data_IF_684261479586
#
_entry.id   IF_684261479586
#
_cell.length_a   1.000
_cell.length_b   1.000
_cell.length_c   1.000
_cell.angle_alpha   90.00
_cell.angle_beta   90.00
_cell.angle_gamma   90.00
#
_symmetry.space_group_name_H-M   'P 1'
#
loop_
_entity.id
_entity.type
_entity.pdbx_description
1 polymer ?
#
# COMPACT_ATOMS: atom_id res chain seq x y z
N UNK A 1 42.05 -23.28 -41.60
CA UNK A 1 41.15 -23.96 -41.68
C UNK A 1 39.79 -23.49 -40.53
N UNK A 2 38.75 -22.83 -41.09
CA UNK A 2 37.30 -22.07 -40.35
C UNK A 2 37.13 -21.37 -40.84
N UNK A 3 36.04 -21.77 -41.24
CA UNK A 3 34.89 -21.04 -42.37
C UNK A 3 34.54 -19.62 -41.82
N UNK A 4 34.31 -18.63 -41.60
CA UNK A 4 33.42 -17.59 -41.07
C UNK A 4 32.05 -17.47 -41.98
N UNK A 5 31.17 -17.93 -41.44
CA UNK A 5 29.78 -17.93 -41.75
C UNK A 5 29.17 -16.40 -41.49
N UNK A 6 28.91 -15.56 -42.69
CA UNK A 6 27.91 -14.10 -42.26
C UNK A 6 27.40 -14.89 -42.02
N UNK A 7 26.40 -13.90 -41.22
CA UNK A 7 25.37 -12.99 -40.73
C UNK A 7 24.70 -11.64 -40.50
N UNK A 8 24.59 -10.88 -41.86
CA UNK A 8 23.95 -9.99 -41.48
C UNK A 8 22.99 -9.87 -40.73
N UNK A 9 22.67 -8.95 -39.83
CA UNK A 9 21.34 -8.31 -38.99
C UNK A 9 21.10 -7.03 -39.17
N UNK A 10 20.43 -6.68 -40.37
CA UNK A 10 19.54 -5.76 -40.64
C UNK A 10 18.99 -4.89 -39.24
N UNK A 11 19.04 -3.56 -39.38
CA UNK A 11 18.23 -3.05 -38.19
C UNK A 11 16.78 -3.59 -37.97
N UNK A 12 16.81 -4.08 -36.93
CA UNK A 12 15.48 -4.21 -36.50
C UNK A 12 15.25 -3.56 -35.04
N UNK A 13 14.14 -2.77 -34.84
CA UNK A 13 13.59 -2.35 -33.41
C UNK A 13 13.11 -3.19 -32.22
N UNK A 14 14.56 -2.77 -31.20
CA UNK A 14 14.58 -4.18 -30.14
C UNK A 14 13.03 -3.50 -29.42
N UNK A 15 12.01 -4.13 -29.62
CA UNK A 15 10.75 -4.79 -28.80
C UNK A 15 11.38 -5.80 -27.78
N UNK A 16 11.95 -5.45 -26.92
CA UNK A 16 12.45 -6.44 -25.89
C UNK A 16 11.43 -6.91 -24.56
N UNK A 17 11.04 -8.39 -24.73
CA UNK A 17 10.45 -8.82 -23.62
C UNK A 17 10.61 -8.29 -22.43
N UNK A 18 9.56 -7.72 -21.76
CA UNK A 18 9.46 -7.98 -20.12
C UNK A 18 10.29 -7.07 -19.34
N UNK A 19 10.62 -5.57 -19.46
CA UNK A 19 11.16 -4.71 -18.88
C UNK A 19 10.14 -3.43 -18.23
N UNK A 20 10.18 -3.82 -16.73
CA UNK A 20 9.54 -3.09 -15.65
C UNK A 20 9.88 -1.37 -16.09
N UNK A 21 9.25 -0.95 -16.09
CA UNK A 21 9.04 0.71 -16.63
C UNK A 21 9.67 1.22 -14.87
N UNK A 22 10.93 2.31 -15.51
CA UNK A 22 11.63 2.49 -13.84
C UNK A 22 11.78 3.46 -13.69
N UNK A 23 11.04 4.25 -12.88
CA UNK A 23 10.55 5.84 -12.61
C UNK A 23 11.77 6.23 -11.20
N UNK A 24 12.16 6.92 -11.31
CA UNK A 24 13.20 8.06 -10.43
C UNK A 24 12.24 9.19 -10.08
N UNK A 25 12.01 9.82 -8.92
CA UNK A 25 11.34 10.66 -8.46
C UNK A 25 12.40 11.14 -7.22
N UNK A 26 12.11 12.86 -7.45
CA UNK A 26 12.88 13.44 -5.63
C UNK A 26 12.10 14.19 -5.13
N UNK A 27 12.04 14.51 -3.58
CA UNK A 27 11.18 14.59 -2.86
C UNK A 27 11.89 15.73 -1.93
N UNK A 28 11.64 17.18 -2.31
CA UNK A 28 11.87 18.62 -2.02
C UNK A 28 11.17 19.31 -0.98
N UNK A 29 11.92 20.28 -0.32
CA UNK A 29 11.30 21.25 0.58
C UNK A 29 11.96 21.63 1.80
N UNK A 30 11.45 22.39 2.64
CA UNK A 30 12.22 23.25 3.93
C UNK A 30 12.47 22.08 4.51
N UNK A 31 13.06 22.01 5.72
CA UNK A 31 13.53 21.49 6.89
C UNK A 31 12.14 21.18 7.55
N UNK A 32 12.42 20.00 8.21
CA UNK A 32 10.82 19.78 9.11
C UNK A 32 9.43 19.73 8.61
N UNK A 33 9.44 19.92 6.95
CA UNK A 33 8.05 20.12 6.65
C UNK A 33 7.65 18.03 6.27
N UNK A 34 8.65 17.45 6.94
CA UNK A 34 8.08 16.17 6.82
C UNK A 34 8.29 15.16 5.72
N UNK A 35 9.91 15.39 4.60
CA UNK A 35 9.98 14.68 3.73
C UNK A 35 10.23 13.46 3.71
N UNK A 36 11.08 12.47 4.95
CA UNK A 36 11.43 11.40 5.21
C UNK A 36 9.95 10.81 5.70
N UNK A 37 9.28 11.63 6.02
CA UNK A 37 7.75 10.76 6.83
C UNK A 37 7.27 10.31 5.45
N UNK A 38 6.60 11.33 4.74
CA UNK A 38 5.98 11.21 3.37
C UNK A 38 6.77 9.67 2.88
N UNK A 39 7.93 9.75 2.47
CA UNK A 39 8.57 8.93 1.82
C UNK A 39 8.71 7.01 2.63
N UNK A 40 9.21 7.76 4.19
CA UNK A 40 8.48 6.50 4.82
C UNK A 40 7.44 6.04 5.06
N UNK A 41 6.16 6.73 4.94
CA UNK A 41 4.79 6.52 4.52
C UNK A 41 4.72 5.98 3.60
N UNK A 42 5.03 6.57 2.30
CA UNK A 42 4.38 5.98 0.84
C UNK A 42 5.04 4.49 0.86
N UNK A 43 6.68 4.33 1.26
CA UNK A 43 7.54 2.89 0.85
C UNK A 43 7.68 2.04 1.70
N UNK A 44 7.26 2.54 3.20
CA UNK A 44 7.13 1.36 4.26
C UNK A 44 5.73 1.25 4.77
N UNK A 45 4.96 2.47 4.80
CA UNK A 45 3.76 2.19 5.63
C UNK A 45 3.93 2.82 6.65
N UNK A 46 5.16 3.60 6.87
CA UNK A 46 5.76 3.47 8.72
C UNK A 46 5.97 5.52 8.62
N UNK A 47 5.42 5.34 9.53
CA UNK A 47 5.29 7.04 10.35
C UNK A 47 6.40 6.96 11.69
N UNK A 48 7.41 7.62 11.69
CA UNK A 48 8.31 8.03 12.71
C UNK A 48 8.09 9.54 13.10
N UNK A 49 7.45 9.73 14.50
CA UNK A 49 7.27 11.23 15.11
C UNK A 49 8.50 11.65 15.57
N UNK A 50 9.67 10.76 15.37
CA UNK A 50 11.35 11.76 16.36
C UNK A 50 11.62 12.32 14.77
N UNK A 51 11.42 13.74 14.81
CA UNK A 51 12.82 14.59 13.98
C UNK A 51 14.23 14.11 14.23
N UNK A 52 14.71 13.52 12.88
CA UNK A 52 15.92 13.21 12.79
C UNK A 52 16.53 13.68 11.17
N UNK A 53 17.27 15.15 11.53
CA UNK A 53 17.75 15.54 10.45
C UNK A 53 18.37 14.93 9.48
N UNK A 54 18.00 14.96 7.80
CA UNK A 54 18.33 13.70 7.26
C UNK A 54 19.83 14.74 6.66
N UNK A 55 20.92 14.52 7.33
CA UNK A 55 21.95 14.97 6.90
C UNK A 55 22.65 14.50 5.04
N UNK A 56 22.25 13.43 4.61
CA UNK A 56 22.30 12.83 3.33
C UNK A 56 21.62 12.42 2.55
N UNK A 57 21.22 12.66 1.03
CA UNK A 57 20.36 12.03 0.49
C UNK A 57 19.70 10.48 0.66
N UNK A 58 18.70 10.33 0.96
CA UNK A 58 18.62 8.93 1.33
C UNK A 58 17.78 8.37 -0.06
N UNK A 59 18.11 6.77 -0.44
CA UNK A 59 17.29 6.81 -1.76
C UNK A 59 16.89 5.44 -1.32
N UNK A 60 15.56 5.22 -1.21
CA UNK A 60 14.57 3.99 -1.46
C UNK A 60 14.33 3.80 -2.76
N UNK A 61 14.32 2.44 -2.67
CA UNK A 61 13.92 1.99 -3.92
C UNK A 61 12.92 0.83 -3.74
N UNK A 62 11.66 0.40 -4.36
CA UNK A 62 10.80 -0.48 -4.43
C UNK A 62 9.90 -0.63 -5.72
N UNK A 63 9.47 -2.16 -5.57
CA UNK A 63 8.72 -2.51 -6.87
C UNK A 63 7.29 -2.43 -6.33
N UNK A 64 6.49 -1.09 -7.28
CA UNK A 64 5.05 -0.58 -7.22
C UNK A 64 4.07 -1.14 -7.86
N UNK A 65 3.08 -1.47 -7.34
CA UNK A 65 1.68 -1.50 -8.05
C UNK A 65 1.11 -0.21 -8.31
N UNK A 66 0.95 0.42 -9.56
CA UNK A 66 0.29 1.89 -10.11
C UNK A 66 -0.92 1.61 -10.72
N UNK A 67 -2.18 2.23 -10.13
CA UNK A 67 -3.34 1.99 -10.33
C UNK A 67 -3.83 2.87 -11.52
N UNK A 68 -3.16 2.00 -12.93
CA UNK A 68 -3.81 2.59 -14.12
C UNK A 68 -4.40 1.39 -15.01
N UNK A 69 -5.07 1.41 -16.05
CA UNK A 69 -6.30 0.23 -17.05
C UNK A 69 -5.09 -0.95 -17.12
N UNK A 70 -5.43 -2.04 -16.45
CA UNK A 70 -4.23 -3.24 -16.34
C UNK A 70 -3.30 -3.24 -15.36
N UNK A 71 -3.21 -2.05 -14.57
CA UNK A 71 -1.96 -2.02 -13.63
C UNK A 71 -0.74 -2.47 -14.01
N UNK A 72 0.26 -1.64 -14.30
CA UNK A 72 1.18 -1.17 -14.24
C UNK A 72 2.35 -1.36 -13.15
N UNK A 73 3.11 -2.40 -13.04
CA UNK A 73 4.78 -2.85 -12.15
C UNK A 73 5.74 -2.06 -12.56
N UNK A 74 5.87 -0.91 -11.46
CA UNK A 74 6.83 0.26 -12.10
C UNK A 74 7.77 -0.15 -10.84
N UNK A 75 9.58 0.14 -11.01
CA UNK A 75 10.32 -0.09 -10.45
C UNK A 75 10.89 1.61 -9.80
N UNK A 76 9.75 1.38 -8.97
CA UNK A 76 10.40 3.18 -8.46
C UNK A 76 11.23 3.24 -7.20
N UNK A 77 12.07 4.48 -7.91
CA UNK A 77 13.13 5.20 -6.90
C UNK A 77 13.27 6.49 -6.42
N UNK A 78 12.80 6.38 -5.06
CA UNK A 78 12.67 7.90 -4.46
C UNK A 78 13.42 8.14 -4.03
N UNK A 79 14.29 9.48 -3.98
CA UNK A 79 15.39 10.27 -3.29
C UNK A 79 14.59 11.44 -2.56
N UNK A 80 15.51 10.82 -1.40
CA UNK A 80 14.67 12.05 0.00
C UNK A 80 16.40 12.98 -0.22
N UNK A 81 15.57 14.41 -0.59
CA UNK A 81 16.64 15.18 -0.39
C UNK A 81 17.38 16.34 0.84
N UNK A 82 17.93 16.35 1.82
CA UNK A 82 18.35 17.21 2.69
C UNK A 82 17.18 18.55 2.31
N UNK A 83 17.11 19.27 3.45
CA UNK A 83 16.39 20.66 2.72
C UNK A 83 17.35 21.86 3.56
N UNK A 84 17.43 22.87 2.75
CA UNK A 84 18.39 24.31 2.33
C UNK A 84 19.63 24.04 2.59
N UNK A 85 20.09 23.48 3.11
CA UNK A 85 21.63 23.78 3.91
C UNK A 85 22.57 22.45 2.44
N UNK A 86 23.09 23.00 1.63
CA UNK A 86 24.25 22.43 0.58
C UNK A 86 23.07 21.91 -0.64
N UNK A 87 22.11 22.57 -1.17
CA UNK A 87 21.36 22.09 -2.42
C UNK A 87 22.43 21.93 -3.73
N UNK A 88 23.47 22.69 -3.52
CA UNK A 88 24.32 23.02 -4.88
C UNK A 88 25.53 21.71 -5.08
N UNK A 89 25.64 20.92 -3.76
CA UNK A 89 26.32 20.05 -3.63
C UNK A 89 25.21 19.01 -3.34
N UNK A 90 24.48 18.47 -3.93
CA UNK A 90 23.20 17.58 -4.75
C UNK A 90 22.44 17.72 -5.66
N UNK A 91 23.08 18.79 -6.83
CA UNK A 91 23.12 18.74 -7.90
C UNK A 91 23.16 17.84 -9.40
N UNK A 92 24.28 16.57 -8.47
CA UNK A 92 23.78 15.08 -9.36
C UNK A 92 23.10 14.24 -8.94
N UNK A 93 22.13 14.58 -7.60
CA UNK A 93 20.85 13.78 -7.09
C UNK A 93 19.80 13.71 -8.60
N UNK A 94 19.89 15.05 -8.98
CA UNK A 94 18.72 15.51 -9.90
C UNK A 94 18.80 14.68 -11.22
N UNK A 95 19.99 14.11 -11.65
CA UNK A 95 20.31 13.08 -12.80
C UNK A 95 19.05 12.44 -13.25
N UNK A 96 18.67 12.56 -14.60
CA UNK A 96 17.76 11.66 -14.77
C UNK A 96 16.28 11.56 -13.78
N UNK A 97 15.97 12.54 -13.44
CA UNK A 97 14.54 12.32 -12.54
C UNK A 97 13.74 12.23 -14.15
N UNK A 98 12.18 11.27 -13.40
CA UNK A 98 11.40 11.38 -14.28
C UNK A 98 10.17 12.54 -13.66
N UNK A 99 10.29 12.92 -12.95
CA UNK A 99 9.15 13.93 -11.54
C UNK A 99 9.52 14.29 -10.75
N UNK A 100 9.15 14.73 -9.83
CA UNK A 100 9.79 15.50 -8.27
C UNK A 100 8.28 15.83 -7.13
N UNK A 101 8.68 15.85 -6.31
CA UNK A 101 7.31 16.03 -5.18
C UNK A 101 7.92 17.00 -4.53
N UNK A 102 7.36 18.75 -4.53
CA UNK A 102 7.58 19.74 -3.97
C UNK A 102 6.71 19.42 -2.49
N UNK A 103 7.24 19.32 -0.98
CA UNK A 103 6.65 19.30 0.32
C UNK A 103 6.66 20.02 0.93
N UNK A 104 5.40 20.69 1.50
CA UNK A 104 5.40 22.18 1.90
C UNK A 104 4.84 21.62 3.91
N UNK A 105 4.92 22.32 4.71
CA UNK A 105 3.67 22.06 5.97
C UNK A 105 2.87 22.67 5.52
N UNK A 106 1.79 22.50 5.50
CA UNK A 106 0.02 23.26 5.25
C UNK A 106 0.18 24.12 6.73
N UNK A 107 0.49 23.81 7.75
CA UNK A 107 0.26 25.04 8.48
C UNK A 107 1.42 26.06 8.67
N UNK A 108 2.60 26.14 7.57
CA UNK A 108 3.14 27.34 7.50
C UNK A 108 3.08 27.74 6.24
N UNK A 109 2.56 29.21 6.44
CA UNK A 109 1.93 29.79 4.95
C UNK A 109 3.92 30.17 4.26
N UNK A 110 4.91 30.24 4.54
CA UNK A 110 5.87 30.51 4.46
C UNK A 110 6.66 29.87 3.93
N UNK A 111 5.88 28.34 4.30
CA UNK A 111 6.80 27.35 3.84
C UNK A 111 5.74 27.20 2.44
N UNK A 112 4.59 27.06 2.47
CA UNK A 112 3.90 27.67 0.76
C UNK A 112 4.46 28.06 -0.14
N UNK A 113 4.46 29.33 0.27
CA UNK A 113 5.42 30.36 -0.29
C UNK A 113 6.53 29.99 -1.13
N UNK A 114 7.68 29.40 -0.28
CA UNK A 114 8.40 28.63 -0.53
C UNK A 114 8.74 27.74 -2.00
N UNK A 115 6.89 26.90 -2.45
CA UNK A 115 7.57 26.14 -2.82
C UNK A 115 7.86 25.84 -4.14
N UNK A 116 7.54 27.39 -5.33
CA UNK A 116 8.12 27.74 -6.83
C UNK A 116 9.69 27.56 -6.87
N UNK A 117 10.09 28.02 -5.53
CA UNK A 117 11.77 28.42 -5.29
C UNK A 117 11.81 27.01 -5.48
N UNK A 118 11.56 26.01 -4.43
CA UNK A 118 12.13 24.54 -4.91
C UNK A 118 11.73 24.17 -6.24
N UNK A 119 10.81 23.89 -6.41
CA UNK A 119 10.54 24.11 -8.09
C UNK A 119 11.15 24.09 -9.08
N UNK A 120 11.85 25.66 -8.95
CA UNK A 120 12.96 25.78 -9.69
C UNK A 120 13.66 25.30 -9.51
N UNK A 121 14.36 25.37 -8.49
CA UNK A 121 15.99 24.69 -8.14
C UNK A 121 15.79 23.27 -8.16
N UNK A 122 14.67 22.54 -8.61
CA UNK A 122 14.69 20.93 -9.20
C UNK A 122 15.04 20.77 -10.58
N UNK A 123 13.76 21.72 -11.22
CA UNK A 123 13.77 22.04 -13.05
C UNK A 123 15.35 22.19 -13.23
N UNK A 124 15.89 23.06 -12.78
CA UNK A 124 17.20 23.98 -13.44
C UNK A 124 18.60 22.98 -13.05
N UNK A 125 18.23 22.33 -12.22
CA UNK A 125 19.15 21.25 -11.64
C UNK A 125 18.71 19.81 -12.73
N UNK A 126 17.62 19.36 -13.13
CA UNK A 126 17.73 18.10 -13.57
C UNK A 126 17.90 18.03 -15.31
N UNK A 127 18.66 17.39 -15.66
CA UNK A 127 19.22 17.02 -16.97
C UNK A 127 18.87 15.46 -17.45
N UNK A 128 18.85 15.07 -18.49
CA UNK A 128 18.47 13.64 -19.06
C UNK A 128 20.11 13.79 -19.57
N UNK A 129 20.35 12.57 -19.88
CA UNK A 129 21.97 11.73 -20.09
C UNK A 129 21.40 10.74 -21.22
N UNK A 130 22.37 11.46 -21.89
CA UNK A 130 21.91 10.10 -23.98
C UNK A 130 23.46 10.25 -24.09
N UNK A 131 23.37 9.24 -24.53
CA UNK A 131 25.14 8.62 -24.91
C UNK A 131 24.79 9.08 -26.80
N UNK A 132 26.05 9.59 -27.21
CA UNK A 132 26.11 10.40 -28.48
C UNK A 132 27.30 10.33 -29.25
N UNK A 133 26.84 9.29 -29.98
CA UNK A 133 28.13 8.84 -30.97
C UNK A 133 28.91 9.42 -31.70
N UNK A 134 29.87 10.35 -31.46
CA UNK A 134 30.59 11.08 -32.22
C UNK A 134 31.55 10.36 -33.22
N UNK A 135 31.51 10.64 -34.49
CA UNK A 135 32.19 10.24 -35.68
C UNK A 135 33.64 11.13 -35.90
N UNK A 136 34.56 10.37 -35.87
CA UNK A 136 35.98 11.57 -36.15
C UNK A 136 35.85 10.99 -37.58
N UNK A 137 36.07 12.50 -38.26
CA UNK A 137 36.63 12.63 -40.20
C UNK A 137 38.06 11.78 -39.81
N UNK A 138 38.08 10.44 -40.44
CA UNK A 138 38.80 9.61 -40.25
C UNK A 138 39.13 8.21 -40.53
N UNK A 139 37.83 7.68 -39.53
CA UNK A 139 37.51 6.20 -39.43
C UNK A 139 38.74 5.40 -38.25
N UNK A 140 37.47 4.63 -37.62
CA UNK A 140 38.42 3.96 -36.27
C UNK A 140 38.39 4.74 -35.09
N UNK A 141 37.95 5.89 -34.33
CA UNK A 141 37.55 5.73 -33.33
C UNK A 141 36.15 6.44 -33.17
N UNK A 142 35.64 5.21 -32.47
CA UNK A 142 34.44 5.66 -31.67
C UNK A 142 34.44 5.97 -30.11
N UNK A 143 34.46 7.11 -29.79
CA UNK A 143 34.23 7.67 -28.24
C UNK A 143 32.77 7.88 -27.68
N UNK A 144 31.99 7.16 -27.12
CA UNK A 144 30.86 7.12 -26.67
C UNK A 144 30.67 8.73 -25.47
N UNK A 145 30.48 9.77 -25.70
CA UNK A 145 30.14 10.77 -24.81
C UNK A 145 29.04 10.65 -24.26
N UNK A 146 29.08 11.32 -23.33
CA UNK A 146 27.41 11.55 -22.56
C UNK A 146 26.73 12.90 -22.62
N UNK A 147 25.78 12.94 -23.19
CA UNK A 147 25.43 14.30 -23.76
C UNK A 147 24.55 15.28 -22.56
N UNK A 148 24.37 16.13 -21.99
CA UNK A 148 23.82 16.62 -20.64
C UNK A 148 22.75 17.52 -21.47
N UNK A 149 21.17 17.03 -21.72
CA UNK A 149 20.19 17.79 -22.01
C UNK A 149 19.32 18.47 -20.81
N UNK A 150 19.28 19.51 -20.58
CA UNK A 150 18.45 19.97 -19.36
C UNK A 150 16.85 20.00 -19.97
N UNK A 151 16.67 19.29 -19.12
CA UNK A 151 14.85 19.31 -18.75
C UNK A 151 14.18 20.33 -18.87
N UNK A 152 12.65 20.37 -20.20
CA UNK A 152 12.18 21.56 -20.08
C UNK A 152 11.54 21.87 -19.08
N UNK A 153 11.48 23.27 -18.38
CA UNK A 153 10.67 23.27 -17.24
C UNK A 153 9.45 23.95 -17.32
N UNK A 154 8.47 23.59 -18.56
CA UNK A 154 6.71 23.86 -18.19
C UNK A 154 6.59 22.45 -18.65
N UNK A 155 6.94 21.42 -19.24
CA UNK A 155 6.66 20.38 -19.16
C UNK A 155 6.90 19.27 -17.48
N UNK A 156 8.24 19.53 -17.67
CA UNK A 156 8.54 18.48 -16.75
C UNK A 156 7.68 18.71 -15.08
N UNK A 157 6.93 17.18 -14.73
CA UNK A 157 6.12 17.16 -13.87
C UNK A 157 6.63 17.22 -12.31
N UNK A 158 6.15 18.41 -11.58
CA UNK A 158 6.01 18.80 -10.52
C UNK A 158 4.99 18.86 -9.59
N UNK A 159 4.55 17.70 -8.86
CA UNK A 159 3.76 17.84 -7.77
C UNK A 159 3.64 18.23 -6.57
N UNK A 160 2.41 19.46 -6.11
CA UNK A 160 2.68 20.65 -4.94
C UNK A 160 2.01 19.47 -3.69
N UNK A 161 2.87 18.67 -2.64
CA UNK A 161 2.47 18.19 -1.48
C UNK A 161 1.88 19.24 -0.37
N UNK A 162 1.07 19.54 0.11
CA UNK A 162 0.86 20.09 1.69
C UNK A 162 0.72 19.10 2.64
N UNK A 163 1.87 18.75 3.43
CA UNK A 163 1.73 17.67 4.47
C UNK A 163 1.63 18.40 5.77
N UNK A 164 0.97 17.38 6.73
CA UNK A 164 0.63 17.70 8.11
C UNK A 164 -0.83 18.14 8.33
N UNK A 165 -1.65 17.71 7.27
CA UNK A 165 -2.92 18.12 7.58
C UNK A 165 -3.92 17.78 8.28
N UNK A 166 -3.46 17.06 9.17
CA UNK A 166 -3.70 16.01 9.70
C UNK A 166 -3.74 17.45 11.64
N UNK A 167 -2.88 18.49 11.14
CA UNK A 167 -3.07 19.58 12.35
C UNK A 167 -3.80 21.08 12.13
N UNK A 168 -4.38 21.02 10.67
CA UNK A 168 -5.74 22.05 10.49
C UNK A 168 -6.88 21.75 11.46
N UNK A 169 -7.30 22.86 11.79
CA UNK A 169 -8.57 22.64 12.89
C UNK A 169 -10.33 23.08 11.86
N UNK A 170 -9.87 22.27 10.93
CA UNK A 170 -10.88 22.82 10.50
C UNK A 170 -11.72 21.59 9.87
N UNK A 171 -12.34 21.22 11.38
CA UNK A 171 -13.07 19.75 10.90
C UNK A 171 -14.39 19.70 9.69
N UNK A 172 -14.75 20.60 9.52
CA UNK A 172 -16.11 20.80 8.66
C UNK A 172 -15.28 20.44 7.44
N UNK A 173 -14.58 21.27 6.71
CA UNK A 173 -13.76 20.59 5.76
C UNK A 173 -13.55 19.01 5.36
N UNK A 174 -12.62 18.43 6.85
CA UNK A 174 -12.05 17.34 6.79
C UNK A 174 -12.96 16.25 6.46
N UNK A 175 -14.33 16.56 7.31
CA UNK A 175 -16.05 16.07 6.92
C UNK A 175 -16.37 15.73 5.79
N UNK A 176 -16.32 17.21 5.23
CA UNK A 176 -16.84 17.06 3.68
C UNK A 176 -16.02 15.86 3.09
N UNK A 177 -14.59 16.35 2.74
CA UNK A 177 -13.47 15.57 2.11
C UNK A 177 -14.24 13.92 2.01
N UNK A 178 -14.15 13.60 3.41
CA UNK A 178 -14.58 11.93 4.23
C UNK A 178 -15.55 11.81 3.14
N UNK A 179 -16.61 12.01 3.57
CA UNK A 179 -18.19 12.06 2.59
C UNK A 179 -17.74 12.12 1.58
N UNK A 180 -17.53 13.11 0.54
CA UNK A 180 -16.57 12.56 -0.95
C UNK A 180 -16.29 11.42 -1.24
N UNK A 181 -15.47 11.37 -1.02
CA UNK A 181 -14.63 9.49 -0.26
C UNK A 181 -15.35 9.13 -0.85
N UNK A 182 -15.93 8.54 0.06
CA UNK A 182 -16.92 7.85 0.53
C UNK A 182 -18.17 7.17 -0.39
N UNK A 183 -18.74 8.66 -1.05
CA UNK A 183 -19.95 8.09 -2.23
C UNK A 183 -19.10 8.12 -3.92
N UNK A 184 -17.54 7.90 -4.06
CA UNK A 184 -17.11 7.47 -5.00
C UNK A 184 -16.92 6.52 -5.73
N UNK A 185 -17.71 5.47 -4.98
CA UNK A 185 -18.06 4.01 -5.03
C UNK A 185 -19.33 3.33 -5.40
N UNK A 186 -20.15 4.00 -6.08
CA UNK A 186 -20.96 3.78 -7.25
C UNK A 186 -21.17 2.97 -8.27
N UNK A 187 -21.08 1.97 -8.74
CA UNK A 187 -21.20 1.45 -9.96
C UNK A 187 -21.55 2.08 -11.22
N UNK A 188 -22.63 3.21 -11.37
CA UNK A 188 -22.87 3.84 -11.95
C UNK A 188 -22.06 4.37 -12.68
N UNK A 189 -20.88 5.29 -12.60
CA UNK A 189 -20.27 6.20 -13.15
C UNK A 189 -21.12 7.61 -13.62
N UNK A 190 -21.39 8.04 -12.82
CA UNK A 190 -22.34 9.41 -12.63
C UNK A 190 -21.69 10.08 -11.64
N UNK A 191 -20.32 10.87 -11.84
CA UNK A 191 -20.08 11.86 -11.18
C UNK A 191 -21.31 13.08 -10.14
N UNK A 192 -21.30 12.55 -9.17
CA UNK A 192 -22.26 13.80 -8.27
C UNK A 192 -21.59 14.48 -7.59
N UNK A 193 -20.75 15.50 -8.46
CA UNK A 193 -19.72 16.17 -8.28
C UNK A 193 -20.59 17.17 -7.05
N UNK A 194 -20.06 17.07 -5.52
CA UNK A 194 -20.49 17.96 -4.92
C UNK A 194 -19.13 19.10 -5.04
N UNK A 195 -19.71 19.93 -5.23
CA UNK A 195 -18.82 21.38 -5.61
C UNK A 195 -18.38 21.64 -4.52
N UNK A 196 -17.04 21.63 -3.20
CA UNK A 196 -16.42 22.74 -2.38
C UNK A 196 -16.19 23.65 -3.53
N UNK A 197 -17.03 24.83 -2.75
CA UNK A 197 -16.81 26.22 -3.46
C UNK A 197 -15.59 26.94 -2.71
N UNK A 198 -15.00 27.74 -3.43
CA UNK A 198 -13.42 28.12 -2.49
C UNK A 198 -13.71 28.92 -1.27
N UNK A 199 -14.87 29.83 -0.99
CA UNK A 199 -15.55 29.94 0.61
C UNK A 199 -15.28 28.83 1.26
N UNK A 200 -15.17 27.58 0.75
CA UNK A 200 -15.04 26.38 2.09
C UNK A 200 -14.03 25.63 1.88
N UNK A 201 -12.87 26.23 1.44
CA UNK A 201 -11.89 25.37 1.38
C UNK A 201 -11.07 26.22 2.92
N UNK A 202 -10.08 25.73 3.84
CA UNK A 202 -8.73 25.74 4.43
C UNK A 202 -8.32 27.16 3.64
N UNK A 203 -8.05 28.67 4.02
CA UNK A 203 -6.59 29.30 3.55
C UNK A 203 -5.79 28.68 3.31
N UNK A 204 -5.22 27.94 3.60
CA UNK A 204 -4.00 27.37 3.21
C UNK A 204 -4.27 26.39 2.40
N UNK A 205 -5.02 25.69 2.13
CA UNK A 205 -5.98 24.66 0.61
C UNK A 205 -5.91 26.32 -0.02
N UNK A 206 -6.54 27.35 -0.38
CA UNK A 206 -6.49 28.25 -1.40
C UNK A 206 -5.10 28.87 -1.56
N UNK A 207 -4.54 29.03 -0.58
CA UNK A 207 -3.01 29.71 -0.85
C UNK A 207 -2.09 28.45 -1.67
N UNK A 208 -1.90 27.24 -1.53
CA UNK A 208 -1.96 26.39 -1.83
C UNK A 208 -2.51 26.05 -3.49
N UNK A 209 -3.42 26.28 -3.59
CA UNK A 209 -3.94 26.27 -5.05
C UNK A 209 -3.63 27.19 -5.65
N UNK A 210 -3.35 28.55 -5.54
CA UNK A 210 -3.00 29.61 -5.72
C UNK A 210 -1.65 29.87 -6.57
N UNK A 211 -0.84 29.35 -5.60
CA UNK A 211 0.52 28.82 -5.93
C UNK A 211 0.78 27.94 -7.06
N UNK A 212 -0.04 26.95 -6.78
CA UNK A 212 -0.03 25.72 -8.14
C UNK A 212 -0.62 26.54 -9.27
N UNK A 213 -1.27 27.55 -9.50
CA UNK A 213 -1.33 27.80 -10.76
C UNK A 213 -0.46 29.07 -11.12
N UNK A 214 -0.06 29.49 -9.87
CA UNK A 214 0.87 30.94 -10.32
C UNK A 214 2.14 30.35 -11.08
N UNK A 215 2.63 29.19 -10.01
CA UNK A 215 4.13 28.22 -10.89
C UNK A 215 3.85 27.04 -11.26
N UNK A 216 2.58 26.91 -12.17
CA UNK A 216 2.45 26.07 -12.80
C UNK A 216 3.16 24.39 -12.46
N UNK A 217 2.68 23.91 -11.58
CA UNK A 217 2.68 22.70 -10.69
C UNK A 217 1.38 21.93 -11.40
N UNK A 218 2.11 20.36 -11.52
CA UNK A 218 0.93 19.74 -12.43
C UNK A 218 0.03 19.35 -11.56
N UNK A 219 -0.06 19.54 -10.21
CA UNK A 219 -1.28 19.18 -9.19
C UNK A 219 -0.72 19.61 -8.20
N UNK A 220 -1.44 19.70 -6.83
CA UNK A 220 -2.06 19.95 -5.83
C UNK A 220 -2.68 19.01 -4.69
N UNK A 221 -1.90 18.59 -3.84
CA UNK A 221 -2.82 17.58 -2.85
C UNK A 221 -2.12 18.18 -1.34
N UNK A 222 -4.09 17.72 -0.61
CA UNK A 222 -3.31 17.46 1.06
C UNK A 222 -2.96 16.34 1.18
N UNK A 223 -2.31 15.99 2.33
CA UNK A 223 -1.62 14.86 2.70
C UNK A 223 -1.40 14.82 4.29
N UNK A 224 -1.27 13.58 5.20
CA UNK A 224 -1.31 13.69 6.39
C UNK A 224 -0.36 11.93 6.50
N UNK A 225 0.99 12.46 6.71
CA UNK A 225 1.95 11.52 6.75
C UNK A 225 1.74 10.33 8.00
N UNK A 226 1.36 11.32 8.91
CA UNK A 226 1.14 10.66 10.40
C UNK A 226 -0.41 10.14 10.37
N UNK A 227 -0.97 10.16 9.83
CA UNK A 227 -2.47 9.44 9.68
C UNK A 227 -2.48 8.60 8.13
N UNK A 228 -2.83 6.97 8.67
CA UNK A 228 -2.66 6.41 7.26
C UNK A 228 -3.76 6.16 6.92
N UNK A 229 -3.94 7.28 6.37
CA UNK A 229 -5.42 7.66 5.31
C UNK A 229 -4.96 7.55 4.26
N UNK A 230 -4.04 6.72 3.58
CA UNK A 230 -4.09 6.79 1.93
C UNK A 230 -3.69 8.06 0.93
N UNK A 231 -4.13 9.57 1.98
CA UNK A 231 -3.70 10.73 1.09
C UNK A 231 -2.60 10.63 0.52
N UNK A 232 -1.74 10.32 1.25
CA UNK A 232 -0.02 10.12 0.55
C UNK A 232 0.34 9.10 -0.71
N UNK A 233 -0.28 8.45 -0.48
CA UNK A 233 -0.24 7.02 -1.36
C UNK A 233 -1.19 7.59 -2.73
N UNK A 234 -2.05 8.31 -2.83
CA UNK A 234 -3.08 9.12 -3.85
C UNK A 234 -2.75 10.03 -4.40
N UNK A 235 -1.79 11.01 -3.29
CA UNK A 235 -0.72 11.69 -4.00
C UNK A 235 0.26 11.60 -5.42
N UNK A 236 1.13 10.75 -4.47
CA UNK A 236 2.29 9.94 -5.42
C UNK A 236 1.72 9.44 -6.68
N UNK A 237 0.41 8.47 -6.34
CA UNK A 237 -0.10 7.86 -7.35
C UNK A 237 -0.62 8.59 -8.91
N UNK A 238 -1.14 9.56 -8.17
CA UNK A 238 -1.71 10.47 -9.22
C UNK A 238 -0.46 11.28 -10.75
N UNK A 239 0.58 11.46 -9.48
CA UNK A 239 1.88 12.09 -9.96
C UNK A 239 2.48 10.90 -11.04
N UNK A 240 2.63 9.64 -10.77
CA UNK A 240 3.17 8.48 -11.59
C UNK A 240 2.49 8.44 -12.40
N UNK A 241 1.22 8.11 -12.26
CA UNK A 241 0.12 7.91 -13.58
C UNK A 241 0.40 9.01 -14.58
N UNK A 242 0.27 10.14 -14.57
CA UNK A 242 0.63 11.08 -15.48
C UNK A 242 2.11 10.69 -16.10
N UNK A 243 3.45 10.69 -14.93
CA UNK A 243 4.73 10.62 -15.88
C UNK A 243 4.08 9.24 -16.95
N UNK A 244 3.69 8.13 -16.32
CA UNK A 244 3.92 6.86 -16.89
C UNK A 244 3.06 7.00 -18.56
N UNK A 245 1.75 7.67 -18.23
CA UNK A 245 1.56 8.02 -19.62
C UNK A 245 1.62 9.02 -20.36
N UNK A 246 2.42 10.16 -20.05
CA UNK A 246 3.67 10.75 -20.68
C UNK A 246 4.82 10.37 -21.29
N UNK A 247 5.42 9.66 -20.67
CA UNK A 247 6.99 8.89 -21.33
C UNK A 247 6.75 7.66 -21.60
N UNK A 248 5.36 6.66 -21.13
CA UNK A 248 5.61 5.92 -21.60
C UNK A 248 4.11 5.19 -22.74
N UNK A 249 3.52 6.65 -23.20
CA UNK A 249 2.36 6.33 -24.37
C UNK A 249 1.22 5.04 -23.83
N UNK A 250 0.80 5.33 -22.20
CA UNK A 250 0.06 3.88 -22.06
C UNK A 250 -1.29 4.68 -22.13
N UNK A 251 -1.66 5.35 -22.78
CA UNK A 251 -3.23 5.69 -23.50
C UNK A 251 -3.63 4.17 -23.85
N UNK A 252 -2.81 3.47 -25.00
CA UNK A 252 -3.53 2.35 -25.85
C UNK A 252 -2.76 0.50 -25.49
N UNK A 253 -2.70 0.74 -23.49
CA UNK A 253 -2.46 -0.89 -23.33
C UNK A 253 -3.50 -1.53 -23.07
N UNK A 254 -3.80 -3.09 -24.11
CA UNK A 254 -4.44 -3.76 -23.58
C UNK A 254 -3.36 -5.28 -23.31
N UNK A 255 -3.93 -5.39 -22.32
CA UNK A 255 -3.05 -6.64 -20.86
C UNK A 255 -2.38 -7.74 -22.53
N UNK A 256 -1.19 -8.03 -22.87
CA UNK A 256 -0.93 -9.45 -23.35
C UNK A 256 -0.85 -10.03 -22.54
N UNK A 257 -1.08 -11.48 -22.25
CA UNK A 257 -0.68 -12.80 -21.49
C UNK A 257 0.89 -13.19 -21.63
N UNK A 258 1.53 -12.69 -20.41
CA UNK A 258 2.98 -13.29 -20.63
C UNK A 258 2.65 -14.26 -19.63
N UNK A 259 3.44 -15.46 -19.21
CA UNK A 259 3.58 -16.54 -18.95
C UNK A 259 4.43 -16.33 -17.54
N UNK A 260 4.32 -16.87 -16.44
CA UNK A 260 4.57 -16.49 -15.13
C UNK A 260 6.09 -16.92 -15.19
N UNK A 261 7.05 -15.83 -15.30
CA UNK A 261 8.19 -16.06 -14.31
C UNK A 261 7.96 -16.12 -12.48
N UNK A 262 8.75 -16.85 -11.88
CA UNK A 262 9.01 -17.06 -10.34
C UNK A 262 9.71 -16.28 -10.16
N UNK A 263 9.75 -15.32 -9.19
CA UNK A 263 10.44 -14.54 -8.09
C UNK A 263 9.92 -15.09 -6.67
N UNK A 264 10.64 -15.52 -5.58
CA UNK A 264 10.74 -15.83 -4.19
C UNK A 264 10.05 -14.38 -3.56
N UNK A 265 8.97 -14.56 -3.34
CA UNK A 265 8.37 -14.01 -1.91
C UNK A 265 6.97 -13.59 -2.34
N UNK A 266 6.31 -15.32 -2.73
CA UNK A 266 5.32 -15.24 -2.97
C UNK A 266 3.91 -14.64 -1.80
N UNK A 267 3.44 -13.59 -1.95
CA UNK A 267 2.38 -13.23 -1.31
C UNK A 267 1.26 -14.24 -2.00
N UNK A 268 0.90 -15.29 -1.11
CA UNK A 268 -0.09 -16.18 -1.78
C UNK A 268 -1.26 -15.67 -2.64
N UNK A 269 -1.38 -15.22 -3.49
CA UNK A 269 -2.33 -14.72 -4.59
C UNK A 269 -3.63 -15.94 -4.18
N UNK A 270 -4.71 -14.85 -3.78
CA UNK A 270 -5.83 -15.53 -3.32
C UNK A 270 -6.47 -16.24 -4.74
N UNK A 271 -6.53 -17.77 -4.93
CA UNK A 271 -7.15 -18.37 -5.93
C UNK A 271 -8.62 -18.68 -5.33
N UNK A 272 -9.48 -17.40 -5.59
CA UNK A 272 -11.16 -17.53 -5.42
C UNK A 272 -11.96 -18.81 -5.65
N UNK A 273 -12.97 -18.74 -5.93
CA UNK A 273 -13.88 -20.08 -5.90
C UNK A 273 -13.88 -20.17 -7.57
N UNK A 274 -13.40 -20.99 -8.37
CA UNK A 274 -14.07 -21.72 -9.70
C UNK A 274 -15.02 -21.70 -9.92
N UNK A 275 -15.53 -21.29 -11.37
CA UNK A 275 -16.91 -21.10 -11.84
C UNK A 275 -17.20 -22.18 -12.58
N UNK A 276 -17.96 -22.69 -12.51
CA UNK A 276 -18.59 -23.42 -13.69
C UNK A 276 -19.72 -23.32 -14.88
N UNK A 277 -19.84 -21.86 -14.88
CA UNK A 277 -20.41 -21.74 -16.42
C UNK A 277 -21.88 -21.86 -15.74
N UNK A 278 -22.16 -22.33 -15.00
CA UNK A 278 -23.79 -22.69 -14.67
C UNK A 278 -24.47 -21.68 -13.92
N UNK A 279 -25.59 -20.89 -13.95
CA UNK A 279 -25.95 -19.48 -13.26
C UNK A 279 -26.25 -20.06 -11.69
N UNK A 280 -26.83 -21.45 -11.55
CA UNK A 280 -27.58 -22.05 -10.37
C UNK A 280 -25.85 -22.08 -9.34
N UNK A 281 -25.25 -23.05 -9.68
CA UNK A 281 -23.90 -23.00 -9.00
C UNK A 281 -23.05 -21.89 -8.72
N UNK A 282 -23.43 -21.07 -9.51
CA UNK A 282 -21.91 -19.71 -9.99
C UNK A 282 -22.66 -19.12 -9.06
N UNK A 283 -24.11 -19.18 -9.01
CA UNK A 283 -24.76 -18.31 -8.19
C UNK A 283 -24.00 -18.17 -6.12
N UNK A 284 -24.05 -19.50 -5.38
CA UNK A 284 -23.82 -19.41 -4.50
C UNK A 284 -22.02 -19.55 -4.25
N UNK A 285 -21.62 -19.47 -5.33
CA UNK A 285 -20.00 -19.84 -5.28
C UNK A 285 -19.92 -18.28 -5.64
N UNK A 286 -20.20 -17.45 -5.54
CA UNK A 286 -20.46 -15.65 -5.65
C UNK A 286 -20.41 -15.19 -4.10
N UNK A 287 -21.62 -15.71 -3.74
CA UNK A 287 -21.75 -15.25 -2.24
C UNK A 287 -20.83 -16.11 -1.31
N UNK A 288 -20.55 -17.50 -1.90
CA UNK A 288 -19.25 -17.97 -0.62
C UNK A 288 -18.27 -17.56 -1.16
N UNK A 289 -17.80 -16.85 -1.83
CA UNK A 289 -16.46 -15.80 -2.42
C UNK A 289 -16.14 -14.92 -1.42
N UNK A 290 -17.47 -14.55 -0.76
CA UNK A 290 -17.31 -12.98 -0.30
C UNK A 290 -16.58 -13.76 1.13
N UNK A 291 -17.48 -14.63 1.87
CA UNK A 291 -16.80 -15.41 3.13
C UNK A 291 -15.68 -15.85 3.17
N UNK A 292 -14.82 -16.57 2.26
CA UNK A 292 -13.83 -17.14 2.15
C UNK A 292 -12.71 -15.99 1.94
N UNK A 293 -13.03 -14.88 1.05
CA UNK A 293 -12.27 -14.09 1.07
C UNK A 293 -12.27 -13.19 2.30
N UNK A 294 -13.05 -13.20 2.86
CA UNK A 294 -13.32 -12.13 4.44
C UNK A 294 -12.19 -12.57 5.44
N UNK A 295 -12.21 -14.22 5.18
CA UNK A 295 -11.28 -14.58 6.21
C UNK A 295 -10.18 -15.08 6.09
N UNK A 296 -9.94 -15.09 4.84
CA UNK A 296 -8.43 -14.59 4.34
C UNK A 296 -7.28 -14.07 5.04
N UNK A 297 -8.16 -12.79 4.59
CA UNK A 297 -7.96 -11.05 4.64
C UNK A 297 -7.94 -10.97 6.75
N UNK A 298 -8.85 -11.35 7.30
CA UNK A 298 -8.42 -11.12 8.58
C UNK A 298 -7.56 -12.07 9.10
N UNK A 299 -7.13 -13.51 8.40
CA UNK A 299 -6.12 -14.66 8.81
C UNK A 299 -4.93 -13.53 8.60
N UNK A 300 -4.57 -12.98 7.72
CA UNK A 300 -3.36 -12.18 7.20
C UNK A 300 -3.46 -11.33 7.65
N UNK A 301 -4.10 -10.41 8.19
CA UNK A 301 -4.00 -8.67 8.95
C UNK A 301 -3.57 -9.48 10.28
N UNK A 302 -4.10 -10.33 10.99
CA UNK A 302 -4.11 -10.88 12.34
C UNK A 302 -2.53 -11.26 12.29
N UNK A 303 -1.62 -12.40 11.86
CA UNK A 303 -0.75 -13.02 11.33
C UNK A 303 0.15 -11.51 11.09
N UNK A 304 0.26 -10.75 10.91
CA UNK A 304 0.34 -9.10 10.32
C UNK A 304 0.69 -8.54 11.90
N UNK A 305 -0.61 -8.39 12.38
CA UNK A 305 -0.75 -7.62 13.69
C UNK A 305 0.30 -8.11 14.84
N UNK A 306 0.46 -9.68 14.68
CA UNK A 306 0.99 -10.19 15.62
C UNK A 306 2.69 -10.29 15.49
N UNK A 307 3.15 -9.84 13.93
CA UNK A 307 4.40 -9.99 13.82
C UNK A 307 4.73 -8.54 14.11
N UNK A 308 4.16 -7.33 13.78
CA UNK A 308 4.66 -6.11 14.52
C UNK A 308 4.35 -5.99 15.84
N UNK A 309 3.18 -6.93 16.48
CA UNK A 309 4.06 -6.36 18.00
C UNK A 309 4.42 -7.07 18.37
N UNK A 310 5.47 -8.14 17.63
CA UNK A 310 6.73 -9.16 18.27
C UNK A 310 8.10 -7.96 18.29
N UNK A 311 8.22 -8.05 16.60
CA UNK A 311 8.85 -6.96 15.90
C UNK A 311 9.15 -5.66 16.98
N UNK A 312 7.92 -5.39 17.12
CA UNK A 312 8.30 -3.64 18.34
C UNK A 312 8.52 -3.99 19.35
N UNK A 313 8.12 -5.17 20.11
CA UNK A 313 8.76 -5.71 21.47
C UNK A 313 10.33 -5.67 21.82
N UNK A 314 10.98 -6.50 20.75
CA UNK A 314 12.18 -6.92 20.10
C UNK A 314 12.90 -5.66 20.00
N UNK A 315 12.35 -5.08 19.02
CA UNK A 315 13.22 -3.19 18.82
C UNK A 315 13.32 -2.56 19.94
N UNK A 316 11.99 -2.56 21.06
CA UNK A 316 12.08 -1.79 22.35
C UNK A 316 13.03 -2.38 23.40
N UNK A 317 14.19 -3.41 23.02
CA UNK A 317 14.95 -4.46 23.85
C UNK A 317 14.21 -4.99 24.96
N UNK A 318 13.05 -5.13 24.96
CA UNK A 318 11.85 -5.71 26.30
C UNK A 318 11.71 -7.50 25.86
N UNK A 319 12.22 -7.79 24.99
CA UNK A 319 12.06 -9.07 24.16
C UNK A 319 13.28 -9.47 23.56
N UNK A 320 14.32 -10.78 23.93
CA UNK A 320 15.09 -10.69 23.74
C UNK A 320 15.44 -11.12 21.85
N UNK A 321 16.34 -11.14 20.91
CA UNK A 321 16.67 -11.39 19.70
C UNK A 321 16.07 -12.51 19.15
N UNK A 322 14.86 -13.53 19.48
CA UNK A 322 14.69 -15.04 19.31
C UNK A 322 13.88 -14.78 18.58
N UNK A 323 13.46 -15.23 17.51
CA UNK A 323 12.73 -14.87 16.43
C UNK A 323 11.37 -15.70 16.59
N UNK A 324 11.50 -16.80 18.07
CA UNK A 324 10.17 -18.01 18.25
C UNK A 324 9.26 -16.57 19.40
N UNK A 325 8.89 -15.69 19.67
CA UNK A 325 8.97 -15.19 20.80
C UNK A 325 7.26 -15.03 20.88
N UNK A 326 6.43 -15.53 21.68
CA UNK A 326 4.97 -15.80 21.68
C UNK A 326 4.62 -14.63 22.13
N UNK A 327 3.42 -14.44 21.88
CA UNK A 327 2.39 -13.33 22.79
C UNK A 327 2.29 -12.93 24.06
N UNK A 328 2.55 -14.31 24.90
CA UNK A 328 3.09 -14.34 26.08
C UNK A 328 3.61 -13.91 26.79
N UNK A 329 5.26 -14.37 25.62
CA UNK A 329 6.12 -13.39 26.14
C UNK A 329 6.19 -11.80 26.15
N UNK A 330 5.21 -11.27 24.90
CA UNK A 330 5.45 -10.38 24.61
C UNK A 330 4.71 -8.95 25.52
N UNK A 331 3.39 -9.85 26.16
CA UNK A 331 2.47 -9.33 27.64
C UNK A 331 3.44 -9.61 28.90
N UNK A 332 4.19 -10.39 28.55
CA UNK A 332 4.97 -10.45 30.22
C UNK A 332 6.40 -9.50 30.15
N UNK A 333 7.10 -9.34 29.23
CA UNK A 333 7.90 -8.24 28.71
C UNK A 333 7.56 -6.77 29.02
N UNK A 334 6.01 -6.60 28.44
CA UNK A 334 5.04 -5.16 28.49
C UNK A 334 4.33 -5.14 30.15
N UNK A 335 4.71 -6.35 30.77
CA UNK A 335 4.34 -6.33 32.01
C UNK A 335 5.31 -5.73 32.75
N UNK A 336 6.37 -6.56 32.68
CA UNK A 336 7.69 -6.15 33.71
C UNK A 336 8.18 -4.79 33.62
N UNK A 337 7.85 -3.95 32.36
CA UNK A 337 8.55 -2.66 31.72
C UNK A 337 7.73 -1.49 32.13
N UNK A 338 6.39 -1.50 32.65
CA UNK A 338 5.39 -0.45 32.54
C UNK A 338 6.07 0.40 33.91
N UNK A 339 7.27 0.00 34.68
CA UNK A 339 7.31 0.71 35.43
C UNK A 339 7.40 0.27 37.39
N UNK A 340 8.26 0.81 38.09
CA UNK A 340 8.17 0.46 39.39
C UNK A 340 6.68 1.23 40.07
N UNK A 341 6.67 2.23 40.21
CA UNK A 341 4.97 2.93 40.84
C UNK A 341 4.02 2.03 39.92
N UNK A 342 3.96 1.72 38.72
CA UNK A 342 3.00 1.27 38.06
C UNK A 342 2.77 -0.45 37.80
N UNK A 343 1.13 -0.79 37.53
CA UNK A 343 0.75 -1.51 37.48
C UNK A 343 0.05 -1.86 36.13
N UNK A 344 0.46 -2.65 34.88
CA UNK A 344 -0.52 -3.20 33.79
C UNK A 344 -1.30 -3.84 34.14
N UNK A 345 -3.06 -3.93 34.17
CA UNK A 345 -3.91 -4.89 34.10
C UNK A 345 -4.52 -5.05 33.00
N UNK A 346 -4.96 -6.31 33.10
CA UNK A 346 -6.28 -6.41 31.86
C UNK A 346 -7.61 -6.10 32.56
N UNK A 347 -8.34 -5.58 31.67
CA UNK A 347 -9.59 -5.05 32.05
C UNK A 347 -10.59 -5.97 31.06
N UNK A 348 -11.50 -6.10 31.19
CA UNK A 348 -12.82 -6.54 30.47
C UNK A 348 -13.01 -5.46 29.54
N UNK A 349 -13.11 -5.91 27.97
CA UNK A 349 -13.31 -4.97 27.10
C UNK A 349 -14.78 -5.53 25.95
N UNK A 350 -15.63 -5.55 25.99
CA UNK A 350 -17.01 -6.53 25.21
C UNK A 350 -16.35 -7.32 24.54
N UNK A 351 -15.52 -7.11 23.76
CA UNK A 351 -15.19 -8.86 22.97
C UNK A 351 -13.96 -8.68 22.74
N UNK A 352 -12.80 -8.37 23.58
CA UNK A 352 -11.67 -8.63 24.14
C UNK A 352 -11.24 -8.41 25.17
N UNK A 353 -9.28 -7.94 25.62
CA UNK A 353 -9.19 -7.66 26.61
C UNK A 353 -8.43 -6.33 26.42
N UNK A 354 -8.14 -5.84 26.93
CA UNK A 354 -7.83 -4.14 27.28
C UNK A 354 -6.83 -4.15 28.43
N UNK A 355 -5.15 -3.65 27.69
CA UNK A 355 -4.19 -3.54 28.74
C UNK A 355 -4.30 -2.27 29.67
N UNK A 356 -4.94 -1.87 30.77
CA UNK A 356 -4.87 -0.89 31.53
C UNK A 356 -3.62 -0.50 32.13
N UNK A 357 -2.91 1.01 32.35
CA UNK A 357 -2.14 1.07 33.77
C UNK A 357 -2.32 1.99 34.60
N UNK A 358 -2.27 1.25 35.36
CA UNK A 358 -3.00 1.87 37.12
C UNK A 358 -1.89 2.61 37.52
N UNK A 359 -1.55 3.53 38.15
CA UNK A 359 -0.31 3.80 39.42
C UNK A 359 -1.21 4.12 40.25
N UNK A 360 -0.37 4.31 41.87
CA UNK A 360 -0.79 5.12 42.50
C UNK A 360 -0.21 6.70 42.58
N UNK A 361 0.48 7.24 41.45
CA UNK A 361 0.12 8.63 41.00
C UNK A 361 -0.55 8.71 40.01
N UNK A 362 -1.35 10.06 40.21
CA UNK A 362 -2.28 10.09 38.96
C UNK A 362 -1.96 10.91 38.03
N UNK A 363 -0.71 11.49 37.94
CA UNK A 363 -0.25 12.38 36.69
C UNK A 363 0.67 11.20 36.44
N UNK A 364 1.14 9.51 36.99
CA UNK A 364 2.16 8.67 36.42
C UNK A 364 2.05 8.23 34.82
N UNK A 365 2.96 8.40 34.00
CA UNK A 365 2.99 8.44 32.35
C UNK A 365 4.02 7.10 32.22
N UNK A 366 3.65 5.86 31.83
CA UNK A 366 4.78 4.84 31.37
C UNK A 366 5.97 5.76 30.20
N UNK A 367 7.28 4.86 30.81
CA UNK A 367 8.17 5.54 29.40
C UNK A 367 7.53 4.92 27.55
N UNK A 368 8.24 6.52 26.86
CA UNK A 368 7.27 6.14 25.67
C UNK A 368 7.25 5.30 24.93
N UNK A 369 8.19 4.52 24.86
CA UNK A 369 8.34 2.88 24.09
C UNK A 369 6.86 1.53 24.38
N UNK A 370 6.71 2.06 25.60
CA UNK A 370 5.71 1.22 26.94
C UNK A 370 4.56 1.86 26.19
N UNK A 371 4.37 2.96 26.15
CA UNK A 371 3.12 4.06 25.50
C UNK A 371 2.51 3.49 24.26
N UNK A 372 4.07 3.33 23.12
CA UNK A 372 3.65 3.11 21.78
C UNK A 372 3.87 1.41 21.50
N UNK A 373 3.72 0.61 22.66
CA UNK A 373 3.66 -0.90 22.25
C UNK A 373 2.05 -1.22 22.71
N UNK A 374 1.90 -0.70 23.85
CA UNK A 374 0.06 -0.48 24.51
C UNK A 374 -0.66 0.20 23.43
N UNK A 375 -0.26 1.03 22.39
CA UNK A 375 -1.47 1.38 21.78
C UNK A 375 -1.24 0.51 20.22
N UNK A 376 0.06 -0.05 20.11
CA UNK A 376 -0.08 -1.08 18.94
C UNK A 376 -0.83 -1.96 19.48
N UNK A 377 -0.46 -2.72 20.74
CA UNK A 377 -1.35 -3.67 20.86
C UNK A 377 -3.04 -3.36 20.89
N UNK A 378 -3.68 -2.46 21.76
CA UNK A 378 -4.48 -1.70 21.61
C UNK A 378 -5.45 -1.46 20.16
N UNK A 379 -4.88 -0.47 19.26
CA UNK A 379 -5.14 -0.19 18.34
C UNK A 379 -5.24 -0.96 16.80
N UNK A 380 -4.07 -2.34 17.29
CA UNK A 380 -3.51 -2.84 15.77
C UNK A 380 -4.76 -4.79 16.13
N UNK A 381 -3.58 -4.88 17.23
CA UNK A 381 -3.98 -6.57 17.33
C UNK A 381 -5.51 -6.41 18.08
N UNK A 382 -5.60 -5.87 19.17
CA UNK A 382 -6.81 -6.47 20.01
C UNK A 382 -8.00 -6.12 19.04
N UNK A 383 -7.86 -5.02 18.27
CA UNK A 383 -9.13 -4.94 16.98
C UNK A 383 -9.44 -6.38 16.45
N UNK A 384 -8.50 -6.42 15.71
CA UNK A 384 -8.27 -7.66 14.57
C UNK A 384 -8.64 -8.78 15.57
N UNK A 385 -8.36 -8.93 16.91
CA UNK A 385 -8.89 -10.09 17.80
C UNK A 385 -10.54 -9.99 18.00
N UNK A 386 -10.41 -8.78 18.06
CA UNK A 386 -12.20 -8.35 18.47
C UNK A 386 -13.16 -8.64 17.01
N UNK A 387 -12.68 -8.20 16.12
CA UNK A 387 -12.94 -8.30 14.40
C UNK A 387 -13.43 -10.19 14.25
N UNK A 388 -12.08 -11.09 14.56
CA UNK A 388 -12.45 -12.21 14.56
C UNK A 388 -13.75 -13.17 15.09
N UNK A 389 -13.46 -12.34 16.31
CA UNK A 389 -14.39 -13.08 17.19
C UNK A 389 -15.82 -12.77 17.17
N UNK A 390 -16.27 -11.77 16.92
CA UNK A 390 -17.76 -11.13 16.15
C UNK A 390 -17.73 -12.14 14.57
N UNK A 391 -17.36 -11.35 13.60
CA UNK A 391 -17.31 -11.67 12.37
C UNK A 391 -16.98 -13.18 12.29
N UNK A 392 -16.46 -14.15 12.72
CA UNK A 392 -15.96 -15.68 11.68
C UNK A 392 -16.93 -16.25 11.92
N UNK A 393 -17.96 -16.78 12.95
CA UNK A 393 -18.87 -16.67 13.38
C UNK A 393 -19.99 -17.33 12.48
N UNK A 394 -20.49 -15.82 11.61
CA UNK A 394 -21.23 -15.66 11.07
C UNK A 394 -21.08 -16.26 9.77
N UNK A 395 -19.64 -15.99 9.45
CA UNK A 395 -19.04 -16.82 8.32
C UNK A 395 -19.44 -17.99 7.79
N UNK A 396 -18.53 -19.08 9.22
CA UNK A 396 -19.08 -20.38 9.26
C UNK A 396 -20.15 -20.75 9.43
N UNK A 397 -21.45 -20.11 9.83
CA UNK A 397 -22.82 -20.61 9.43
C UNK A 397 -23.20 -20.27 8.18
N UNK A 398 -22.71 -19.24 7.53
CA UNK A 398 -23.04 -18.69 6.20
C UNK A 398 -22.35 -19.86 5.07
N UNK A 399 -20.87 -20.29 4.93
CA UNK A 399 -20.51 -21.41 4.45
C UNK A 399 -20.94 -22.35 4.37
N UNK A 400 -21.49 -22.76 5.60
CA UNK A 400 -21.82 -24.36 6.07
C UNK A 400 -23.62 -24.44 5.85
N UNK A 401 -24.49 -23.33 5.24
CA UNK A 401 -25.81 -23.01 4.92
C UNK A 401 -25.66 -23.17 3.52
N UNK A 402 -24.37 -22.49 2.81
CA UNK A 402 -24.02 -22.28 1.17
C UNK A 402 -23.45 -24.00 0.50
N UNK A 403 -22.83 -24.70 1.58
CA UNK A 403 -22.39 -26.30 1.56
C UNK A 403 -23.65 -27.24 1.50
N UNK A 404 -24.86 -26.85 2.19
CA UNK A 404 -26.08 -27.64 2.31
C UNK A 404 -26.92 -26.93 1.31
N UNK A 405 -26.73 -25.84 1.01
CA UNK A 405 -28.00 -25.41 -0.20
C UNK A 405 -27.13 -26.44 -1.65
N UNK A 406 -25.18 -25.90 -2.02
CA UNK A 406 -25.22 -26.64 -2.81
C UNK A 406 -25.44 -28.55 -3.17
N UNK A 407 -25.64 -28.94 -1.77
CA UNK A 407 -25.32 -30.36 -1.55
C UNK A 407 -26.88 -30.94 -2.24
N UNK A 408 -28.04 -30.00 -1.65
CA UNK A 408 -29.09 -30.02 -2.10
C UNK A 408 -29.79 -29.60 -3.76
N UNK A 409 -28.98 -28.74 -4.60
CA UNK A 409 -28.60 -28.62 -5.79
C UNK A 409 -28.39 -29.56 -6.54
N UNK A 410 -26.91 -30.40 -5.72
CA UNK A 410 -26.56 -31.65 -6.83
C UNK A 410 -27.49 -32.49 -6.94
N UNK A 411 -27.94 -32.67 -5.85
CA UNK A 411 -29.44 -33.67 -6.02
C UNK A 411 -30.58 -33.65 -6.59
N UNK A 412 -31.07 -32.28 -7.03
CA UNK A 412 -32.15 -32.25 -7.20
C UNK A 412 -32.28 -30.97 -8.70
N UNK A 413 -31.08 -30.99 -9.59
CA UNK A 413 -30.98 -30.62 -10.66
C UNK A 413 -29.55 -31.07 -11.52
N UNK A 414 -29.07 -32.25 -10.87
CA UNK A 414 -28.14 -32.89 -11.89
C UNK A 414 -28.61 -33.09 -13.04
N UNK A 415 -29.57 -33.27 -13.50
CA UNK A 415 -30.46 -33.62 -14.99
C UNK A 415 -30.17 -32.82 -15.71
N UNK A 416 -30.35 -31.56 -15.30
CA UNK A 416 -30.77 -30.28 -15.70
C UNK A 416 -28.69 -29.90 -16.17
N UNK A 417 -27.74 -30.13 -15.39
CA UNK A 417 -26.49 -30.25 -15.44
C UNK A 417 -25.73 -30.74 -16.59
N UNK A 418 -26.26 -32.17 -16.88
CA UNK A 418 -25.87 -33.18 -18.31
C UNK A 418 -26.70 -33.07 -19.24
N UNK A 419 -27.39 -32.14 -19.20
CA UNK A 419 -28.43 -31.57 -20.85
C UNK A 419 -27.60 -30.29 -20.49
N UNK A 420 -27.50 -29.38 -22.03
CA UNK A 420 -28.06 -28.33 -22.44
C UNK A 420 -28.53 -28.11 -23.90
N UNK A 421 -29.64 -27.32 -23.32
CA UNK A 421 -30.87 -27.37 -24.44
C UNK A 421 -31.52 -28.37 -24.22
N UNK A 422 -31.43 -29.21 -23.70
CA UNK A 422 -32.03 -30.70 -23.94
C UNK A 422 -31.11 -31.69 -24.84
N UNK A 423 -30.02 -31.19 -24.96
CA UNK A 423 -28.97 -32.49 -25.44
C UNK A 423 -27.84 -32.30 -24.48
N UNK A 424 -27.56 -34.18 -24.65
CA UNK A 424 -26.24 -34.80 -23.28
C UNK A 424 -25.24 -33.74 -23.97
N UNK A 425 -24.66 -32.82 -22.66
CA UNK A 425 -23.37 -32.41 -22.45
C UNK A 425 -22.15 -34.00 -22.66
N UNK A 426 -21.18 -33.34 -23.44
CA UNK A 426 -19.80 -34.72 -23.42
C UNK A 426 -19.50 -34.58 -21.83
N UNK A 427 -18.98 -36.13 -21.66
CA UNK A 427 -18.63 -36.69 -20.51
C UNK A 427 -17.57 -35.91 -19.72
N UNK A 428 -16.96 -35.37 -20.61
CA UNK A 428 -15.37 -34.43 -20.20
C UNK A 428 -16.06 -33.31 -19.47
N UNK A 429 -17.00 -32.44 -19.97
CA UNK A 429 -17.67 -31.44 -19.90
C UNK A 429 -18.42 -31.37 -18.13
N UNK A 430 -19.36 -32.37 -18.11
CA UNK A 430 -19.98 -32.61 -16.77
C UNK A 430 -18.73 -33.42 -15.57
N UNK A 431 -17.67 -33.89 -15.65
CA UNK A 431 -16.82 -34.56 -15.11
C UNK A 431 -16.15 -33.10 -14.81
N UNK A 432 -15.56 -31.95 -15.54
CA UNK A 432 -15.01 -30.84 -15.28
C UNK A 432 -15.83 -29.71 -14.33
N UNK A 433 -17.05 -29.87 -14.80
CA UNK A 433 -18.20 -29.16 -13.83
C UNK A 433 -18.27 -30.32 -12.45
N UNK A 434 -18.60 -30.98 -12.47
CA UNK A 434 -18.11 -31.75 -10.71
C UNK A 434 -16.88 -31.58 -10.39
N UNK A 435 -15.33 -31.67 -11.05
CA UNK A 435 -14.33 -31.45 -10.35
C UNK A 435 -14.56 -30.32 -9.68
N UNK A 436 -15.15 -28.76 -10.54
CA UNK A 436 -14.92 -27.92 -9.68
C UNK A 436 -15.84 -27.77 -9.06
N UNK A 437 -16.97 -27.96 -8.53
CA UNK A 437 -18.22 -28.17 -7.64
C UNK A 437 -17.25 -28.95 -6.55
N UNK A 438 -16.79 -30.10 -6.70
CA UNK A 438 -16.00 -30.96 -5.09
C UNK A 438 -14.86 -29.77 -4.76
N UNK A 439 -13.94 -29.61 -5.79
CA UNK A 439 -12.52 -28.55 -5.25
C UNK A 439 -13.25 -27.04 -4.93
N UNK A 440 -14.34 -26.49 -4.80
CA UNK A 440 -14.76 -24.98 -4.24
C UNK A 440 -15.63 -26.05 -3.01
N UNK A 441 -16.32 -27.03 -3.00
CA UNK A 441 -16.74 -27.27 -1.98
C UNK A 441 -15.28 -27.24 -0.78
N UNK A 442 -14.92 -28.25 -1.08
CA UNK A 442 -13.18 -28.70 -0.35
C UNK A 442 -12.71 -26.96 0.37
N UNK A 443 -12.49 -26.40 -0.56
CA UNK A 443 -12.52 -24.62 -0.03
C UNK A 443 -12.72 -24.25 0.76
N UNK A 444 -14.47 -24.53 0.38
CA UNK A 444 -15.07 -23.93 1.84
C UNK A 444 -15.49 -24.64 3.00
N UNK A 445 -14.64 -26.11 2.96
CA UNK A 445 -14.96 -26.84 4.21
C UNK A 445 -13.61 -26.11 4.63
N UNK A 446 -12.53 -26.21 3.77
CA UNK A 446 -11.06 -25.50 4.83
C UNK A 446 -11.29 -24.41 5.26
N UNK A 447 -11.86 -23.12 4.68
CA UNK A 447 -12.25 -22.14 5.38
C UNK A 447 -12.56 -22.00 6.49
N UNK A 448 -13.83 -22.91 6.22
CA UNK A 448 -14.61 -23.32 7.86
C UNK A 448 -13.87 -23.89 8.53
N UNK A 449 -13.02 -24.53 8.72
CA UNK A 449 -12.14 -25.07 9.76
C UNK A 449 -11.18 -24.29 10.27
N UNK A 450 -10.42 -23.00 9.04
CA UNK A 450 -9.21 -22.55 9.71
C UNK A 450 -9.86 -21.41 9.99
N UNK A 451 -11.34 -21.10 9.71
CA UNK A 451 -12.04 -20.13 11.02
C UNK A 451 -12.19 -20.50 11.84
N UNK A 452 -12.60 -21.73 12.26
CA UNK A 452 -13.05 -21.97 13.74
C UNK A 452 -11.38 -22.43 14.44
N UNK A 453 -10.55 -22.81 13.75
CA UNK A 453 -8.75 -22.82 14.27
C UNK A 453 -8.29 -21.04 14.86
N UNK A 454 -8.79 -20.00 13.88
CA UNK A 454 -8.83 -19.31 14.12
C UNK A 454 -9.16 -18.17 15.30
N UNK A 455 -10.60 -18.81 15.60
CA UNK A 455 -11.53 -18.37 16.68
C UNK A 455 -10.52 -19.13 18.18
N UNK A 456 -10.85 -20.26 17.62
CA UNK A 456 -10.26 -20.94 19.32
C UNK A 456 -8.87 -20.35 19.24
N UNK A 457 -8.19 -20.17 18.66
CA UNK A 457 -6.38 -19.21 18.72
C UNK A 457 -6.55 -18.02 19.47
N UNK A 458 -7.67 -17.22 19.10
CA UNK A 458 -8.02 -15.91 19.66
C UNK A 458 -8.52 -16.34 21.06
N UNK A 459 -9.44 -17.04 21.15
CA UNK A 459 -10.12 -17.12 22.58
C UNK A 459 -8.39 -18.20 23.54
N UNK A 460 -7.61 -18.45 23.00
CA UNK A 460 -6.51 -19.26 23.97
C UNK A 460 -5.48 -17.94 24.24
N UNK A 461 -5.52 -16.94 23.44
CA UNK A 461 -4.69 -15.56 23.52
C UNK A 461 -5.35 -14.87 24.50
N UNK A 462 -6.75 -14.88 24.74
CA UNK A 462 -7.91 -14.05 26.04
C UNK A 462 -7.46 -15.09 27.01
N UNK A 463 -7.32 -16.13 26.90
CA UNK A 463 -7.10 -16.99 28.41
C UNK A 463 -5.54 -16.53 29.13
N UNK A 464 -4.62 -16.58 28.41
CA UNK A 464 -3.31 -16.78 27.92
C UNK A 464 -2.45 -14.65 28.80
N UNK A 465 -3.53 -13.78 27.93
CA UNK A 465 -3.42 -13.16 28.72
C UNK A 465 -3.75 -12.77 29.89
N UNK A 466 -4.81 -13.26 29.94
CA UNK A 466 -5.38 -12.88 31.24
C UNK A 466 -4.43 -13.87 32.43
N UNK A 467 -3.96 -14.99 32.32
CA UNK A 467 -3.31 -16.03 33.05
C UNK A 467 -1.69 -15.05 33.31
N UNK A 468 -1.20 -14.50 32.45
CA UNK A 468 -0.35 -13.74 32.58
C UNK A 468 0.06 -12.43 33.26
N UNK A 469 -1.62 -12.07 33.34
CA UNK A 469 -1.69 -10.90 34.50
C UNK A 469 -2.33 -11.76 35.70
N UNK A 470 -2.37 -12.76 36.27
CA UNK A 470 -3.04 -13.02 37.33
C UNK A 470 -1.79 -13.39 38.20
N UNK A 471 -0.55 -13.88 37.97
CA UNK A 471 0.48 -13.69 38.91
C UNK A 471 1.55 -12.87 39.32
#
# INVERSE_FOLDING_TARGET
MGASCSSDQTSVSSGGIGDVPKLKIAVVGDRQVGKSCVVSRYMKNQFSPMYIPTKKPVIESSVRKINIPGHAVVALTVWDIPGQEDIDLYSTYFKNLDAAVVIVDINDPESIEMAPVWKRIVVNNTFETSPVVESSEGGKIETTTMEKKPVDPETFPVLLLGNKFDLVEEDGYKEKLRQMKASEKDESGAKTIWNITEEDKPECVRLMDKIKQKANFYGSVTASARDSDGTVAEGIQFLLRHVLQTKYGLNKWKPKETKKVKAKNKIEEYDGLDMTEIEIFDSIFKVAEISVKKVKMLTDYHNKCLGKLRESCTNAGILGEDDAASLEDCMIALRRNVGEQAKLKVKKDDDFCKLDVTSKDPDFKPERYIRILLKIYQNEFAVVCKAILKECPAMISKLKDQDAELSTLCESSWEEVELSNGIPRPKDEVNKISDIIVQNRARMQHTKLESAKLIDKVEDYKKKIKAAFLW
#
